data_IF_454875615096
#
_entry.id   IF_454875615096
#
_cell.length_a   1.000
_cell.length_b   1.000
_cell.length_c   1.000
_cell.angle_alpha   90.00
_cell.angle_beta   90.00
_cell.angle_gamma   90.00
#
_symmetry.space_group_name_H-M   'P 1'
#
loop_
_entity.id
_entity.type
_entity.pdbx_description
1 polymer ?
#
# COMPACT_ATOMS: atom_id res chain seq x y z
N UNK A 1 18.43 -22.13 4.76
CA UNK A 1 17.65 -21.50 6.02
C UNK A 1 15.71 -21.12 6.05
N UNK A 2 15.10 -21.59 6.67
CA UNK A 2 13.75 -22.00 6.22
C UNK A 2 12.99 -20.53 6.11
N UNK A 3 11.85 -19.85 5.29
CA UNK A 3 11.47 -19.19 5.23
C UNK A 3 10.69 -18.77 6.44
N UNK A 4 10.52 -19.40 7.34
CA UNK A 4 9.47 -19.23 8.71
C UNK A 4 10.23 -18.95 9.81
N UNK A 5 11.96 -19.02 9.63
CA UNK A 5 12.70 -18.24 10.87
C UNK A 5 13.08 -17.67 10.59
N UNK A 6 12.52 -16.31 9.68
CA UNK A 6 12.72 -14.66 9.90
C UNK A 6 11.55 -14.06 9.62
N UNK A 7 11.57 -13.06 10.36
CA UNK A 7 10.70 -11.58 9.64
C UNK A 7 11.16 -10.93 8.93
N UNK A 8 10.38 -10.48 7.83
CA UNK A 8 10.72 -9.35 6.78
C UNK A 8 10.23 -8.19 7.09
N UNK A 9 10.49 -6.88 7.22
CA UNK A 9 9.73 -5.79 7.03
C UNK A 9 9.09 -5.77 5.90
N UNK A 10 8.18 -5.26 5.72
CA UNK A 10 7.45 -4.74 4.21
C UNK A 10 6.26 -3.85 4.60
N UNK A 11 6.02 -3.10 3.64
CA UNK A 11 5.64 -1.93 3.54
C UNK A 11 4.06 -2.09 2.21
N UNK A 12 2.73 -1.72 2.76
CA UNK A 12 1.46 -1.88 2.40
C UNK A 12 0.84 -0.50 2.01
N UNK A 13 1.00 -0.48 0.88
CA UNK A 13 -0.08 0.82 0.42
C UNK A 13 -1.49 0.62 0.29
N UNK A 14 -2.86 1.10 0.81
CA UNK A 14 -3.85 0.61 1.02
C UNK A 14 -4.57 2.11 0.58
N UNK A 15 -5.48 1.22 -0.46
CA UNK A 15 -6.35 2.44 -0.71
C UNK A 15 -7.89 2.42 -1.59
N UNK A 16 -9.38 3.13 -1.05
CA UNK A 16 -10.36 2.96 -1.69
C UNK A 16 -11.31 4.15 -1.69
N UNK A 17 -12.13 4.00 -2.61
CA UNK A 17 -13.15 4.81 -2.86
C UNK A 17 -14.26 4.87 -3.09
N UNK A 18 -14.81 3.21 -2.39
CA UNK A 18 -16.28 2.98 -2.64
C UNK A 18 -16.36 2.50 -1.10
N UNK A 19 -18.21 2.18 -0.95
CA UNK A 19 -18.65 1.73 0.46
C UNK A 19 -17.68 1.95 1.53
N UNK A 20 -18.28 3.61 1.98
CA UNK A 20 -17.55 3.84 3.12
C UNK A 20 -15.98 3.40 3.09
N UNK A 21 -15.11 4.18 2.37
CA UNK A 21 -13.49 3.85 2.22
C UNK A 21 -12.36 3.82 3.33
N UNK A 22 -12.73 4.94 4.39
CA UNK A 22 -12.22 4.98 5.59
C UNK A 22 -12.28 3.23 6.17
N UNK A 23 -13.44 3.06 6.44
CA UNK A 23 -14.00 1.91 6.87
C UNK A 23 -13.53 0.75 6.27
N UNK A 24 -13.39 0.74 4.60
CA UNK A 24 -13.12 -0.33 4.07
C UNK A 24 -11.04 -0.74 4.02
N UNK A 25 -10.56 0.58 5.05
CA UNK A 25 -9.31 0.45 4.74
C UNK A 25 -9.16 0.02 6.66
N UNK A 26 -9.64 -0.03 7.38
CA UNK A 26 -9.49 -0.65 8.96
C UNK A 26 -10.07 -1.82 8.57
N UNK A 27 -11.12 -2.22 7.75
CA UNK A 27 -11.43 -3.82 7.99
C UNK A 27 -10.07 -4.45 7.20
N UNK A 28 -9.69 -3.66 6.38
CA UNK A 28 -8.37 -4.79 5.55
C UNK A 28 -6.72 -4.82 6.78
N UNK A 29 -7.05 -3.33 7.19
CA UNK A 29 -5.83 -3.86 8.27
C UNK A 29 -5.85 -4.95 9.30
N UNK A 30 -6.96 -5.02 10.25
CA UNK A 30 -7.33 -6.35 10.64
C UNK A 30 -7.32 -7.73 9.93
N UNK A 31 -7.34 -7.62 8.38
CA UNK A 31 -7.33 -8.63 7.84
C UNK A 31 -5.81 -8.93 7.79
N UNK A 32 -5.32 -8.36 7.14
CA UNK A 32 -3.78 -7.76 7.36
C UNK A 32 -3.02 -8.58 8.28
N UNK A 33 -3.48 -8.48 9.75
CA UNK A 33 -2.99 -8.81 10.85
C UNK A 33 -2.91 -10.14 11.33
N UNK A 34 -4.02 -11.17 10.31
CA UNK A 34 -4.80 -12.00 10.45
C UNK A 34 -3.88 -13.04 9.52
N UNK A 35 -3.08 -12.57 8.59
CA UNK A 35 -2.17 -13.11 7.56
C UNK A 35 -1.39 -13.98 8.48
N UNK A 36 -1.04 -15.48 8.20
CA UNK A 36 -0.07 -16.32 9.06
C UNK A 36 1.05 -15.87 8.49
N UNK A 37 2.02 -15.87 9.92
CA UNK A 37 2.77 -15.75 9.54
C UNK A 37 3.58 -14.17 9.58
N UNK A 38 2.28 -13.08 9.66
CA UNK A 38 2.57 -11.95 9.27
C UNK A 38 1.67 -10.93 10.85
N UNK A 39 2.49 -9.92 11.28
CA UNK A 39 1.85 -8.75 12.11
C UNK A 39 1.81 -7.39 11.78
N UNK A 40 0.59 -6.69 11.77
CA UNK A 40 0.53 -5.38 11.61
C UNK A 40 1.74 -4.65 12.35
N UNK A 41 2.53 -3.88 12.45
CA UNK A 41 3.56 -3.38 13.42
C UNK A 41 3.67 -1.41 13.39
N UNK A 42 2.84 -1.08 12.18
CA UNK A 42 2.41 0.53 12.38
C UNK A 42 1.71 0.56 11.22
N UNK A 43 0.76 1.85 11.28
CA UNK A 43 -0.19 2.46 10.33
C UNK A 43 -0.12 3.94 10.38
N UNK A 44 -0.06 4.52 9.08
CA UNK A 44 -0.43 5.61 9.16
C UNK A 44 -1.58 6.41 9.05
N UNK A 45 -1.75 8.30 9.46
CA UNK A 45 -2.51 8.67 9.15
C UNK A 45 -3.74 8.29 7.95
N UNK A 46 -4.90 8.25 7.71
CA UNK A 46 -5.96 8.28 6.68
C UNK A 46 -5.64 10.14 5.62
N UNK A 47 -5.38 9.64 4.47
CA UNK A 47 -5.40 10.86 3.79
C UNK A 47 -6.40 10.39 2.78
N UNK A 48 -6.97 11.86 2.45
CA UNK A 48 -7.86 11.53 0.83
C UNK A 48 -7.13 12.27 -0.53
N UNK A 49 -7.49 11.94 -1.20
CA UNK A 49 -6.72 12.36 -2.45
C UNK A 49 -7.57 12.18 -4.16
N UNK A 50 -7.39 13.07 -4.47
CA UNK A 50 -8.32 13.32 -5.76
C UNK A 50 -7.52 11.82 -6.75
N UNK A 51 -8.84 11.86 -7.48
CA UNK A 51 -8.87 10.48 -8.47
C UNK A 51 -8.05 10.81 -9.50
N UNK A 52 -7.20 9.51 -10.26
CA UNK A 52 -6.32 9.92 -11.48
C UNK A 52 -7.13 9.41 -12.88
N UNK A 53 -6.38 9.73 -14.11
CA UNK A 53 -7.32 8.95 -14.95
C UNK A 53 -8.29 9.29 -15.63
N UNK A 54 -8.81 11.13 -15.24
CA UNK A 54 -10.01 11.44 -15.64
C UNK A 54 -11.39 11.22 -15.64
N UNK A 55 -11.41 10.15 -15.09
CA UNK A 55 -13.05 9.18 -14.97
C UNK A 55 -13.13 9.81 -13.40
N UNK A 56 -14.55 10.34 -13.50
CA UNK A 56 -15.11 11.19 -12.45
C UNK A 56 -15.61 10.01 -11.42
N UNK A 57 -15.57 9.67 -10.44
CA UNK A 57 -15.22 8.93 -9.41
C UNK A 57 -15.14 9.79 -7.85
N UNK A 58 -16.02 9.04 -7.15
CA UNK A 58 -15.18 9.67 -5.38
C UNK A 58 -13.93 9.59 -5.09
N UNK A 59 -13.28 10.41 -4.28
CA UNK A 59 -12.12 10.46 -3.86
C UNK A 59 -11.35 9.16 -3.54
N UNK A 60 -10.16 9.12 -3.21
CA UNK A 60 -9.52 7.99 -2.74
C UNK A 60 -9.17 8.24 -1.27
N UNK A 61 -9.30 7.15 -0.45
CA UNK A 61 -8.90 7.43 1.29
C UNK A 61 -7.44 6.60 0.98
N UNK A 62 -6.57 6.83 2.06
CA UNK A 62 -5.40 6.12 1.56
C UNK A 62 -4.67 5.88 2.65
N UNK A 63 -3.85 5.30 2.83
CA UNK A 63 -2.48 4.89 3.88
C UNK A 63 -1.55 3.90 3.71
N UNK A 64 -0.66 3.88 4.34
CA UNK A 64 0.42 2.49 4.58
C UNK A 64 0.70 2.17 5.88
N UNK A 65 0.70 0.65 5.57
CA UNK A 65 0.78 -0.32 6.75
C UNK A 65 2.34 -0.65 6.87
N UNK A 66 3.03 -0.86 8.16
CA UNK A 66 4.37 -1.63 7.82
C UNK A 66 3.52 -2.61 8.78
N UNK A 67 4.17 -3.99 8.08
CA UNK A 67 4.43 -5.84 8.68
C UNK A 67 5.54 -5.52 8.75
N UNK A 68 5.83 -7.04 9.73
CA UNK A 68 6.63 -8.39 9.66
C UNK A 68 6.05 -9.14 9.25
N UNK A 69 6.56 -9.64 8.32
CA UNK A 69 5.94 -11.22 7.82
C UNK A 69 7.02 -12.44 7.67
N UNK A 70 6.63 -13.56 7.64
CA UNK A 70 7.57 -14.55 7.51
C UNK A 70 7.41 -14.89 6.00
N UNK A 71 6.67 -14.44 5.00
CA UNK A 71 6.22 -14.88 4.19
C UNK A 71 7.46 -14.68 2.99
N UNK A 72 7.42 -15.31 1.61
CA UNK A 72 8.02 -14.86 0.86
C UNK A 72 7.33 -13.54 -0.42
N UNK A 73 8.26 -12.88 -0.72
CA UNK A 73 7.11 -11.74 -1.62
C UNK A 73 6.12 -12.63 -2.22
N UNK A 74 6.21 -13.38 -3.25
CA UNK A 74 5.29 -14.28 -4.26
C UNK A 74 4.10 -14.59 -2.93
N UNK A 75 4.26 -14.91 -2.18
CA UNK A 75 2.91 -15.78 -0.86
C UNK A 75 2.40 -14.44 -0.51
N UNK A 76 3.69 -13.57 0.03
CA UNK A 76 2.61 -12.81 0.86
C UNK A 76 1.82 -11.18 -0.68
N UNK A 77 2.40 -11.50 -1.75
CA UNK A 77 1.33 -11.12 -2.41
C UNK A 77 -0.20 -11.63 -2.55
N UNK A 78 0.20 -12.96 -3.04
CA UNK A 78 -1.50 -13.65 -3.11
C UNK A 78 -2.09 -13.49 -2.05
N UNK A 79 -1.50 -13.36 -0.81
CA UNK A 79 -2.50 -13.21 0.56
C UNK A 79 -2.79 -11.57 0.59
N UNK A 80 -2.27 -11.24 -0.35
CA UNK A 80 -2.85 -9.59 -0.38
C UNK A 80 -3.52 -9.31 -1.24
N UNK A 81 -3.93 -10.23 -2.06
CA UNK A 81 -5.25 -10.61 -3.07
C UNK A 81 -6.31 -11.32 -2.77
N UNK A 82 -5.84 -12.25 -1.54
CA UNK A 82 -6.96 -12.34 -0.67
C UNK A 82 -8.10 -11.43 0.25
N UNK A 83 -7.01 -10.41 0.75
CA UNK A 83 -8.03 -9.89 1.14
C UNK A 83 -8.25 -9.08 0.59
N UNK A 84 -8.49 -8.57 -0.70
CA UNK A 84 -9.05 -7.67 -1.73
C UNK A 84 -10.20 -8.28 -2.18
N UNK A 85 -10.03 -9.67 -2.53
CA UNK A 85 -11.32 -10.23 -2.79
C UNK A 85 -12.22 -10.08 -1.47
N UNK A 86 -12.00 -10.90 -0.56
CA UNK A 86 -13.03 -10.82 0.99
C UNK A 86 -13.49 -9.52 1.11
N UNK A 87 -12.90 -8.24 0.51
CA UNK A 87 -13.11 -7.04 1.05
C UNK A 87 -13.99 -6.61 -0.47
N UNK A 88 -14.39 -7.50 -1.20
CA UNK A 88 -15.74 -7.86 -2.71
C UNK A 88 -15.21 -7.02 -3.28
N UNK A 89 -13.76 -6.61 -3.98
CA UNK A 89 -13.77 -6.06 -4.58
C UNK A 89 -14.05 -6.53 -5.94
N UNK A 90 -14.47 -5.46 -6.85
CA UNK A 90 -15.36 -6.01 -8.10
C UNK A 90 -14.08 -5.44 -9.15
N UNK A 91 -14.33 -6.32 -10.09
CA UNK A 91 -13.61 -6.25 -10.93
C UNK A 91 -14.11 -5.17 -12.10
N UNK A 92 -13.04 -4.17 -12.06
CA UNK A 92 -13.58 -2.35 -12.72
C UNK A 92 -12.52 -2.67 -14.32
N UNK A 93 -13.26 -2.49 -15.20
CA UNK A 93 -12.76 -2.78 -16.37
C UNK A 93 -11.79 -1.76 -16.75
N UNK A 94 -12.12 -0.54 -16.57
CA UNK A 94 -11.46 0.94 -16.56
C UNK A 94 -9.95 1.39 -15.92
N UNK A 95 -8.89 1.06 -16.22
CA UNK A 95 -7.59 0.97 -14.93
C UNK A 95 -7.69 1.61 -14.67
N UNK A 96 -7.81 2.96 -13.93
CA UNK A 96 -8.43 3.84 -13.18
C UNK A 96 -9.77 3.84 -12.34
N UNK A 97 -10.90 2.94 -12.60
CA UNK A 97 -11.97 3.38 -12.25
C UNK A 97 -12.04 3.00 -10.43
N UNK A 98 -13.09 3.16 -10.29
CA UNK A 98 -13.23 2.86 -8.63
C UNK A 98 -12.93 1.48 -8.06
N UNK A 99 -12.98 1.91 -6.71
CA UNK A 99 -12.22 0.27 -5.89
C UNK A 99 -12.47 0.66 -4.57
N UNK A 100 -13.25 -1.01 -4.38
CA UNK A 100 -13.51 -1.16 -3.29
C UNK A 100 -12.08 -1.20 -2.39
N UNK A 101 -11.37 -1.60 -2.71
CA UNK A 101 -9.65 -1.57 -1.54
C UNK A 101 -9.06 -2.33 -2.38
N UNK A 102 -7.96 -1.91 -2.93
CA UNK A 102 -6.50 -2.14 -3.22
C UNK A 102 -5.54 -2.07 -2.79
N UNK A 103 -4.50 -3.13 -2.45
CA UNK A 103 -3.69 -3.16 -1.62
C UNK A 103 -2.40 -3.74 -2.29
N UNK A 104 -1.14 -2.66 -2.35
CA UNK A 104 -0.02 -2.42 -3.57
C UNK A 104 0.86 -3.41 -1.83
N UNK A 105 2.10 -3.90 -2.44
CA UNK A 105 3.11 -4.17 -2.13
C UNK A 105 4.37 -3.39 -2.35
N UNK A 106 4.54 -2.65 -1.85
CA UNK A 106 5.63 -0.68 -1.94
C UNK A 106 7.05 -1.64 -1.81
N UNK A 107 7.37 -1.96 -0.41
CA UNK A 107 8.71 -2.21 -0.46
C UNK A 107 8.74 -3.59 0.87
N UNK A 108 9.58 -4.70 0.06
CA UNK A 108 9.53 -5.68 0.58
C UNK A 108 11.30 -6.05 1.46
N UNK A 109 11.40 -5.74 2.54
CA UNK A 109 13.02 -5.77 3.09
C UNK A 109 13.76 -4.63 2.20
N UNK A 110 14.88 -5.40 1.95
CA UNK A 110 15.58 -4.38 1.04
C UNK A 110 15.89 -5.31 -0.51
N UNK A 111 15.22 -5.73 -1.06
CA UNK A 111 14.89 -6.59 -2.11
C UNK A 111 14.16 -5.67 -3.37
N UNK A 112 14.84 -6.21 -4.58
CA UNK A 112 14.64 -5.94 -5.41
C UNK A 112 14.11 -6.65 -6.45
N UNK A 113 12.72 -6.89 -6.66
CA UNK A 113 11.99 -8.09 -7.55
C UNK A 113 11.43 -7.54 -9.06
N UNK A 114 12.02 -8.05 -10.01
CA UNK A 114 10.91 -7.23 -11.50
C UNK A 114 10.81 -8.47 -12.01
N UNK A 115 9.57 -8.76 -12.04
CA UNK A 115 8.58 -9.80 -12.65
C UNK A 115 7.34 -9.55 -13.30
N UNK A 116 6.46 -10.30 -14.07
CA UNK A 116 5.55 -9.59 -14.71
C UNK A 116 4.56 -9.38 -13.87
N UNK A 117 4.51 -10.22 -12.61
CA UNK A 117 3.19 -10.31 -11.55
C UNK A 117 3.66 -9.47 -10.44
N UNK A 118 4.68 -8.98 -10.05
CA UNK A 118 5.69 -8.55 -8.76
C UNK A 118 6.80 -7.52 -9.03
N UNK A 119 6.74 -6.56 -8.61
CA UNK A 119 7.55 -5.41 -8.67
C UNK A 119 8.07 -4.51 -7.31
N UNK A 120 8.87 -5.15 -6.92
CA UNK A 120 9.37 -4.37 -5.38
C UNK A 120 10.56 -3.56 -5.60
N UNK A 121 11.13 -2.70 -5.42
CA UNK A 121 9.79 -1.53 -4.57
C UNK A 121 8.65 -1.54 -6.22
N UNK A 122 7.53 -0.88 -5.36
CA UNK A 122 6.17 -0.29 -6.36
C UNK A 122 6.87 0.71 -7.53
N UNK A 123 6.88 0.42 -8.46
CA UNK A 123 7.73 1.32 -9.54
C UNK A 123 6.63 3.18 -9.41
N UNK A 124 5.68 2.81 -9.12
CA UNK A 124 4.29 4.19 -8.60
C UNK A 124 5.22 4.75 -7.17
N UNK A 125 6.00 4.32 -6.50
CA UNK A 125 6.50 5.11 -5.39
C UNK A 125 6.93 6.19 -5.71
N UNK A 126 7.86 6.89 -5.99
CA UNK A 126 8.46 7.92 -6.33
C UNK A 126 7.59 9.19 -6.84
N UNK A 127 6.41 8.81 -7.24
CA UNK A 127 5.30 9.84 -8.46
C UNK A 127 4.43 9.85 -7.72
N UNK A 128 3.96 9.19 -6.55
CA UNK A 128 2.87 9.03 -5.55
C UNK A 128 2.81 9.95 -4.21
N UNK A 129 2.43 10.97 -4.39
CA UNK A 129 2.16 11.73 -3.14
C UNK A 129 1.21 11.13 -1.90
N UNK A 130 0.22 10.85 -2.25
CA UNK A 130 -0.92 9.61 -1.57
C UNK A 130 0.36 8.32 -0.84
N UNK A 131 1.13 7.78 -1.50
CA UNK A 131 1.99 6.86 -0.59
C UNK A 131 2.99 7.26 -0.15
N UNK A 132 3.99 8.48 -0.52
CA UNK A 132 5.36 9.21 -0.28
C UNK A 132 4.49 9.77 1.11
N UNK A 133 3.44 10.14 1.32
CA UNK A 133 3.58 11.12 2.57
C UNK A 133 2.96 10.02 3.73
N UNK A 134 1.81 9.23 3.66
CA UNK A 134 1.71 8.02 4.78
C UNK A 134 3.18 7.15 5.11
N UNK A 135 3.71 7.16 3.80
CA UNK A 135 4.97 6.30 4.04
C UNK A 135 6.01 6.95 4.86
N UNK A 136 6.21 8.36 4.75
CA UNK A 136 6.84 9.29 5.32
C UNK A 136 6.74 9.39 6.61
N UNK A 137 5.37 9.22 6.69
CA UNK A 137 4.85 9.55 8.42
C UNK A 137 5.22 8.58 9.23
N UNK A 138 5.15 7.10 8.45
CA UNK A 138 5.51 5.82 9.61
C UNK A 138 7.19 5.49 9.43
N UNK A 139 7.57 5.99 8.65
CA UNK A 139 8.86 5.47 8.00
C UNK A 139 10.20 6.25 7.40
N UNK A 140 10.29 7.27 7.74
CA UNK A 140 10.95 8.57 6.96
C UNK A 140 12.72 7.99 6.71
N UNK A 141 12.99 7.26 7.30
CA UNK A 141 15.13 6.58 7.70
C UNK A 141 14.25 5.69 6.49
N UNK A 142 13.04 4.81 5.72
CA UNK A 142 13.39 3.51 5.15
C UNK A 142 14.04 4.25 4.04
N UNK A 143 15.23 3.13 3.61
CA UNK A 143 16.43 3.00 2.31
C UNK A 143 15.13 2.27 0.99
N UNK A 144 14.82 3.19 0.30
CA UNK A 144 13.96 2.44 -0.87
C UNK A 144 14.78 1.98 -1.84
N UNK A 145 15.18 1.21 -2.38
CA UNK A 145 15.89 0.45 -3.27
C UNK A 145 15.78 1.28 -4.59
N UNK A 146 16.70 2.04 -5.38
CA UNK A 146 16.86 2.36 -6.65
C UNK A 146 16.37 4.44 -6.48
N UNK A 147 15.77 4.85 -5.21
CA UNK A 147 15.15 6.09 -4.71
C UNK A 147 15.78 6.66 -3.59
N UNK A 148 16.38 5.51 -2.69
CA UNK A 148 17.11 6.30 -1.55
C UNK A 148 16.30 6.45 -0.45
N UNK A 149 16.36 7.13 0.28
CA UNK A 149 16.05 7.38 2.05
C UNK A 149 14.41 8.30 1.52
N UNK A 150 13.46 7.78 2.08
CA UNK A 150 11.88 8.35 2.17
C UNK A 150 11.97 9.97 2.46
N UNK A 151 12.68 9.91 3.70
CA UNK A 151 12.35 11.37 3.43
C UNK A 151 12.91 12.41 2.78
N UNK A 152 13.68 12.48 1.72
CA UNK A 152 14.48 12.46 0.63
C UNK A 152 14.20 12.62 -0.70
N UNK A 153 13.07 11.95 -0.41
CA UNK A 153 12.44 12.11 -1.89
C UNK A 153 11.66 13.31 -1.83
N UNK A 154 11.19 14.13 -3.47
CA UNK A 154 10.62 15.16 -3.39
C UNK A 154 9.11 14.93 -3.25
N UNK A 155 8.18 15.51 -2.62
CA UNK A 155 6.78 15.38 -2.97
C UNK A 155 5.85 16.58 -3.17
N UNK A 156 5.37 16.10 -3.38
CA UNK A 156 3.83 17.54 -4.71
C UNK A 156 3.01 17.45 -3.50
N UNK A 157 2.81 18.33 -2.58
CA UNK A 157 1.96 18.24 -1.83
C UNK A 157 0.64 18.73 -2.69
N UNK A 158 0.55 19.35 -3.95
CA UNK A 158 -0.80 19.82 -4.45
C UNK A 158 -1.33 19.26 -5.32
N UNK A 159 -0.57 17.81 -5.59
CA UNK A 159 -0.65 17.27 -6.81
C UNK A 159 -2.09 16.06 -5.89
N UNK A 160 -3.00 16.19 -6.81
CA UNK A 160 -4.37 15.01 -6.52
C UNK A 160 -5.12 16.23 -5.62
N UNK A 161 -4.63 17.24 -4.93
CA UNK A 161 -5.23 17.90 -3.74
C UNK A 161 -5.04 16.76 -2.67
N UNK A 162 -4.33 16.44 -2.15
CA UNK A 162 -3.83 15.27 -1.18
C UNK A 162 -4.01 16.08 0.25
N UNK A 163 -4.76 15.52 1.44
CA UNK A 163 -5.33 15.86 2.62
C UNK A 163 -5.17 14.57 3.73
N UNK A 164 -4.45 15.18 4.49
CA UNK A 164 -4.64 14.29 6.22
C UNK A 164 -5.85 14.56 6.44
N UNK A 165 -6.63 13.34 6.88
CA UNK A 165 -7.95 13.53 7.36
C UNK A 165 -8.15 12.84 8.94
N UNK A 166 -7.59 11.77 9.03
CA UNK A 166 -7.56 11.00 10.06
C UNK A 166 -5.96 10.87 11.04
#
# INVERSE_FOLDING_TARGET
MSPGAHWYPAYIGLGSNLQKPAQQIEEALGLLDEIPGTRLVSVSSLYRSAPFGGIEQPDFVNAVAAILTKLAPPELLAQLQNVENRQGRERVEARWGPRVLDLDLLVYSGHTISQPELSVPHPGIGERNFVLLPLGEIAPDLEVPGLGRVANIPVNQSEHCILRIA
#
